data_IF_213177308283
#
_entry.id   IF_213177308283
#
_cell.length_a   1.000
_cell.length_b   1.000
_cell.length_c   1.000
_cell.angle_alpha   90.00
_cell.angle_beta   90.00
_cell.angle_gamma   90.00
#
_symmetry.space_group_name_H-M   'P 1'
#
loop_
_entity.id
_entity.type
_entity.pdbx_description
1 polymer ?
#
# COMPACT_ATOMS: atom_id res chain seq x y z
N UNK A 1 12.26 -80.66 -22.86
CA UNK A 1 12.71 -82.28 -22.00
C UNK A 1 13.21 -81.81 -21.00
N UNK A 2 12.69 -82.05 -19.85
CA UNK A 2 13.24 -82.92 -18.79
C UNK A 2 14.17 -83.56 -18.47
N UNK A 3 14.70 -83.07 -17.20
CA UNK A 3 14.27 -83.25 -15.59
C UNK A 3 14.82 -82.58 -14.98
N UNK A 4 14.24 -81.65 -14.03
CA UNK A 4 14.78 -81.59 -12.30
C UNK A 4 13.64 -81.61 -11.67
N UNK A 5 13.74 -82.36 -10.77
CA UNK A 5 12.61 -82.41 -9.01
C UNK A 5 13.27 -83.28 -8.41
N UNK A 6 13.21 -82.86 -7.10
CA UNK A 6 12.93 -83.36 -5.93
C UNK A 6 13.58 -82.83 -4.88
N UNK A 7 13.20 -81.59 -4.04
CA UNK A 7 12.39 -81.61 -3.22
C UNK A 7 13.07 -81.36 -1.71
N UNK A 8 13.05 -80.11 -1.09
CA UNK A 8 12.44 -79.70 0.23
C UNK A 8 11.54 -78.78 0.89
N UNK A 9 11.18 -79.22 1.38
CA UNK A 9 9.97 -78.56 2.22
C UNK A 9 10.14 -77.93 3.45
N UNK A 10 9.55 -76.64 3.09
CA UNK A 10 8.37 -76.10 4.22
C UNK A 10 9.28 -75.67 5.49
N UNK A 11 9.59 -74.23 5.71
CA UNK A 11 9.28 -73.11 6.79
C UNK A 11 9.01 -71.91 6.47
N UNK A 12 7.73 -71.96 6.69
CA UNK A 12 7.25 -70.51 6.16
C UNK A 12 7.04 -69.72 7.95
N UNK A 13 7.82 -68.63 8.72
CA UNK A 13 7.56 -68.11 9.17
C UNK A 13 7.75 -66.16 8.87
N UNK A 14 6.79 -65.87 8.58
CA UNK A 14 6.56 -64.05 8.59
C UNK A 14 5.49 -63.62 9.83
N UNK A 15 6.59 -63.17 10.41
CA UNK A 15 6.15 -62.42 11.35
C UNK A 15 5.20 -60.95 10.74
N UNK A 16 3.90 -61.14 10.91
CA UNK A 16 3.47 -59.48 11.18
C UNK A 16 3.49 -58.77 12.41
N UNK A 17 3.73 -57.30 11.69
CA UNK A 17 4.06 -56.62 13.53
C UNK A 17 5.44 -55.27 12.53
N UNK A 18 4.84 -54.77 11.64
CA UNK A 18 5.44 -53.31 11.00
C UNK A 18 4.14 -51.98 11.16
N UNK A 19 4.52 -51.91 13.05
CA UNK A 19 4.04 -50.85 13.64
C UNK A 19 4.04 -49.03 12.58
N UNK A 20 3.13 -49.15 11.70
CA UNK A 20 3.06 -47.44 11.16
C UNK A 20 2.78 -46.44 11.80
N UNK A 21 3.90 -45.53 11.95
CA UNK A 21 3.93 -44.40 12.32
C UNK A 21 3.19 -43.63 12.27
N UNK A 22 1.92 -43.12 12.14
CA UNK A 22 0.92 -42.15 11.35
C UNK A 22 1.74 -40.59 11.90
N UNK A 23 2.58 -40.26 10.89
CA UNK A 23 2.51 -38.91 10.90
C UNK A 23 1.55 -38.42 10.04
N UNK A 24 0.21 -37.87 11.21
CA UNK A 24 -0.92 -36.85 10.90
C UNK A 24 -0.22 -35.67 10.44
N UNK A 25 0.07 -35.52 9.29
CA UNK A 25 0.15 -33.66 8.52
C UNK A 25 -1.39 -33.80 8.78
N UNK A 26 -1.29 -32.42 9.78
CA UNK A 26 -3.10 -31.62 10.26
C UNK A 26 -2.61 -30.78 8.90
N UNK A 27 -3.53 -31.03 8.44
CA UNK A 27 -3.91 -30.31 7.26
C UNK A 27 -4.31 -28.88 7.60
N UNK A 28 -3.35 -28.39 7.94
CA UNK A 28 -3.21 -26.55 8.42
C UNK A 28 -4.62 -26.18 7.25
N UNK A 29 -5.71 -25.57 7.53
CA UNK A 29 -6.03 -25.34 6.74
C UNK A 29 -5.48 -23.66 6.54
N UNK A 30 -5.24 -23.37 4.99
CA UNK A 30 -4.48 -22.08 4.36
C UNK A 30 -5.02 -21.09 4.66
N UNK A 31 -4.41 -19.83 4.76
CA UNK A 31 -5.36 -18.82 4.79
C UNK A 31 -5.66 -17.67 4.07
N UNK A 32 -7.02 -17.25 3.56
CA UNK A 32 -7.15 -16.77 2.54
C UNK A 32 -6.02 -16.08 1.72
N UNK A 33 -5.29 -15.04 2.31
CA UNK A 33 -4.58 -14.39 1.46
C UNK A 33 -3.23 -15.49 1.10
N UNK A 34 -3.03 -16.70 1.38
CA UNK A 34 -1.92 -17.77 0.88
C UNK A 34 -2.37 -18.20 -0.56
N UNK A 35 -3.42 -18.09 -0.33
CA UNK A 35 -4.17 -19.13 -1.23
C UNK A 35 -4.36 -17.91 -2.71
N UNK A 36 -4.51 -16.83 -2.40
CA UNK A 36 -4.64 -15.61 -3.21
C UNK A 36 -3.27 -15.69 -3.92
N UNK A 37 -2.29 -15.92 -3.15
CA UNK A 37 -0.77 -15.13 -3.81
C UNK A 37 0.18 -16.38 -4.01
N UNK A 38 -0.98 -17.52 -4.04
CA UNK A 38 -0.47 -19.35 -4.93
C UNK A 38 -1.35 -19.20 -5.81
N UNK A 39 -2.25 -18.40 -6.20
CA UNK A 39 -3.11 -18.32 -7.39
C UNK A 39 -2.98 -17.58 -8.57
N UNK A 40 -2.46 -16.73 -8.17
CA UNK A 40 -1.93 -15.55 -8.87
C UNK A 40 -0.60 -15.13 -9.31
N UNK A 41 0.32 -14.47 -10.41
CA UNK A 41 1.28 -14.56 -10.58
C UNK A 41 2.02 -13.10 -10.04
N UNK A 42 3.44 -12.71 -9.90
CA UNK A 42 3.96 -11.33 -9.39
C UNK A 42 3.91 -10.83 -10.97
N UNK A 43 3.55 -9.39 -10.54
CA UNK A 43 3.70 -8.78 -11.78
C UNK A 43 5.09 -8.74 -12.35
N UNK A 44 5.41 -8.39 -13.39
CA UNK A 44 6.37 -8.68 -14.58
C UNK A 44 7.55 -8.07 -13.85
N UNK A 45 7.91 -7.06 -13.58
CA UNK A 45 8.59 -5.75 -12.55
C UNK A 45 8.81 -5.91 -11.27
N UNK A 46 8.04 -7.23 -10.88
CA UNK A 46 7.67 -7.19 -8.91
C UNK A 46 9.25 -7.78 -8.42
N UNK A 47 10.36 -8.17 -9.05
CA UNK A 47 11.94 -8.49 -8.60
C UNK A 47 12.37 -7.00 -8.65
N UNK A 48 12.87 -6.37 -9.26
CA UNK A 48 12.86 -4.93 -9.32
C UNK A 48 12.42 -4.35 -8.11
N UNK A 49 11.21 -3.88 -8.81
CA UNK A 49 10.46 -3.27 -7.45
C UNK A 49 11.15 -3.75 -5.90
N UNK A 50 10.50 -4.79 -6.01
CA UNK A 50 11.14 -5.30 -4.33
C UNK A 50 12.73 -5.31 -3.97
N UNK A 51 13.31 -5.29 -5.04
CA UNK A 51 14.76 -4.85 -4.53
C UNK A 51 15.00 -3.44 -4.40
N UNK A 52 14.53 -2.53 -5.17
CA UNK A 52 14.60 -1.13 -4.72
C UNK A 52 13.88 -0.62 -3.31
N UNK A 53 12.98 -0.98 -3.00
CA UNK A 53 12.13 -1.10 -1.93
C UNK A 53 12.98 -1.47 -1.16
N UNK A 54 13.29 -2.87 -0.70
CA UNK A 54 14.73 -2.97 0.35
C UNK A 54 15.76 -2.12 0.41
N UNK A 55 16.86 -2.23 -0.51
CA UNK A 55 17.82 -0.90 -0.41
C UNK A 55 17.66 0.20 -0.34
N UNK A 56 16.56 1.05 -0.47
CA UNK A 56 15.85 2.42 0.02
C UNK A 56 15.73 2.12 1.25
N UNK A 57 14.89 1.11 2.28
CA UNK A 57 14.38 0.98 3.58
C UNK A 57 15.86 0.71 4.28
N UNK A 58 16.85 -0.35 3.74
CA UNK A 58 18.05 -0.61 4.57
C UNK A 58 18.95 0.34 4.68
N UNK A 59 18.97 1.24 3.47
CA UNK A 59 19.99 2.46 3.37
C UNK A 59 19.62 4.03 4.32
N UNK A 60 18.22 3.73 4.26
CA UNK A 60 17.78 4.99 5.66
C UNK A 60 17.93 4.49 6.31
N UNK A 61 17.68 3.12 6.82
CA UNK A 61 17.54 3.03 8.61
C UNK A 61 19.38 2.69 8.81
N UNK A 62 20.30 2.31 8.39
CA UNK A 62 21.61 2.39 8.40
C UNK A 62 21.90 3.71 9.37
N UNK A 63 21.36 5.12 8.78
CA UNK A 63 21.56 6.56 8.72
C UNK A 63 20.43 6.63 10.15
N UNK A 64 19.69 5.79 10.97
CA UNK A 64 18.86 6.17 11.83
C UNK A 64 17.70 6.62 11.24
N UNK A 65 17.01 7.17 9.98
CA UNK A 65 16.03 7.87 9.28
C UNK A 65 14.86 6.69 9.90
N UNK A 66 13.51 7.37 10.29
CA UNK A 66 12.74 6.35 10.15
C UNK A 66 12.12 6.49 9.08
N UNK A 67 11.25 5.13 8.29
CA UNK A 67 11.02 5.24 7.04
C UNK A 67 9.37 4.66 7.25
N UNK A 68 8.38 5.53 6.14
CA UNK A 68 7.26 5.35 5.96
C UNK A 68 6.46 4.76 4.63
N UNK A 69 6.13 3.97 4.55
CA UNK A 69 5.34 3.38 3.47
C UNK A 69 3.92 4.01 3.28
N UNK A 70 3.57 5.00 2.29
CA UNK A 70 2.29 5.48 2.17
C UNK A 70 1.94 5.02 0.85
N UNK A 71 0.36 4.47 0.78
CA UNK A 71 -0.52 4.09 0.11
C UNK A 71 -0.97 5.16 -0.76
N UNK A 72 -1.66 5.39 -1.99
CA UNK A 72 -1.80 6.38 -2.39
C UNK A 72 -2.56 6.09 -3.86
N UNK A 73 -4.04 6.31 -3.92
CA UNK A 73 -4.60 6.24 -5.44
C UNK A 73 -5.50 5.14 -5.00
N UNK A 74 -6.15 4.31 -6.39
CA UNK A 74 -7.49 3.74 -6.67
C UNK A 74 -6.69 2.51 -6.58
N UNK A 75 -6.81 1.11 -6.43
CA UNK A 75 -6.76 -0.16 -7.34
C UNK A 75 -8.04 -0.15 -8.46
N UNK A 76 -7.61 -0.54 -9.66
CA UNK A 76 -8.46 -1.17 -10.74
C UNK A 76 -8.26 -2.90 -10.72
N UNK A 77 -9.55 -3.53 -11.07
CA UNK A 77 -10.02 -4.81 -11.51
C UNK A 77 -10.17 -4.92 -12.80
N UNK A 78 -9.84 -6.04 -12.92
CA UNK A 78 -10.18 -5.98 -14.63
C UNK A 78 -11.06 -7.10 -15.02
N UNK A 79 -11.70 -7.10 -16.02
CA UNK A 79 -12.83 -8.10 -16.34
C UNK A 79 -12.20 -8.89 -17.28
N UNK A 80 -11.24 -8.85 -18.07
CA UNK A 80 -10.29 -9.81 -18.98
C UNK A 80 -9.24 -9.85 -18.85
N UNK A 81 -8.59 -10.96 -18.74
CA UNK A 81 -6.84 -10.97 -18.58
C UNK A 81 -6.09 -10.33 -19.79
N UNK A 82 -6.56 -9.67 -20.76
CA UNK A 82 -5.85 -8.91 -21.86
C UNK A 82 -6.85 -7.38 -21.42
N UNK A 83 -6.68 -6.62 -20.57
CA UNK A 83 -7.48 -5.88 -19.70
C UNK A 83 -7.92 -4.88 -20.72
N UNK A 84 -9.18 -4.72 -21.37
CA UNK A 84 -9.51 -2.85 -21.78
C UNK A 84 -10.41 -2.64 -20.79
N UNK A 85 -11.22 -3.27 -19.89
CA UNK A 85 -12.64 -2.96 -18.77
C UNK A 85 -11.76 -2.92 -17.73
N UNK A 86 -12.07 -2.37 -16.59
CA UNK A 86 -12.16 -2.59 -15.31
C UNK A 86 -13.34 -2.25 -14.50
N UNK A 87 -13.11 -2.00 -13.07
CA UNK A 87 -13.54 -1.76 -12.35
C UNK A 87 -12.78 -0.92 -11.48
N UNK A 88 -13.20 0.64 -11.10
CA UNK A 88 -11.76 0.94 -10.49
C UNK A 88 -12.41 1.75 -9.11
N UNK A 89 -12.06 2.02 -7.77
CA UNK A 89 -11.88 2.68 -6.87
C UNK A 89 -11.48 3.90 -7.05
N UNK A 90 -12.01 4.79 -6.99
CA UNK A 90 -12.09 6.03 -7.19
C UNK A 90 -11.23 6.58 -6.19
N UNK A 91 -9.50 7.54 -6.21
CA UNK A 91 -9.10 8.38 -5.72
C UNK A 91 -7.95 8.66 -6.59
N UNK A 92 -7.91 10.48 -6.25
CA UNK A 92 -7.17 11.07 -6.94
C UNK A 92 -5.90 11.17 -6.57
N UNK A 93 -5.72 10.14 -5.15
CA UNK A 93 -4.27 10.55 -4.65
C UNK A 93 -3.83 11.57 -3.81
N UNK A 94 -4.78 12.81 -3.76
CA UNK A 94 -4.40 13.84 -3.31
C UNK A 94 -3.81 13.46 -1.32
N UNK A 95 -4.71 12.99 -0.72
CA UNK A 95 -4.25 12.31 0.62
C UNK A 95 -3.08 12.24 0.90
N UNK A 96 -2.86 10.87 0.01
CA UNK A 96 -1.26 9.97 0.06
C UNK A 96 -0.18 10.64 -0.39
N UNK A 97 -0.44 11.81 -1.53
CA UNK A 97 0.66 13.08 -1.89
C UNK A 97 1.21 14.13 -0.90
N UNK A 98 -0.24 14.54 -0.50
CA UNK A 98 -0.10 15.88 1.01
C UNK A 98 0.59 14.98 2.00
N UNK A 99 0.30 13.83 2.61
CA UNK A 99 0.86 13.08 3.55
C UNK A 99 2.03 13.09 3.70
N UNK A 100 2.82 12.48 2.32
CA UNK A 100 4.19 11.76 1.98
C UNK A 100 5.17 13.39 2.11
N UNK A 101 4.29 14.33 1.65
CA UNK A 101 5.33 15.80 1.43
C UNK A 101 5.52 16.57 3.34
N UNK A 102 4.40 16.11 4.04
CA UNK A 102 4.20 16.13 5.38
C UNK A 102 5.30 15.27 5.92
N UNK A 103 5.27 13.71 5.42
CA UNK A 103 6.37 13.02 6.18
C UNK A 103 7.53 12.99 6.12
N UNK A 104 7.85 13.97 4.81
CA UNK A 104 9.32 14.48 3.89
C UNK A 104 9.93 16.02 5.18
N UNK A 105 8.58 16.05 5.30
CA UNK A 105 9.26 17.56 5.84
C UNK A 105 9.59 17.47 7.29
N UNK A 106 8.85 16.35 7.95
CA UNK A 106 8.75 15.52 9.42
C UNK A 106 10.11 14.81 9.44
N UNK A 107 11.03 14.68 8.30
CA UNK A 107 12.68 13.84 8.49
C UNK A 107 12.34 12.10 8.04
N UNK A 108 11.21 11.85 7.65
CA UNK A 108 11.22 10.44 7.21
C UNK A 108 11.86 10.15 5.99
N UNK A 109 12.04 9.31 5.36
CA UNK A 109 12.34 8.58 4.39
C UNK A 109 10.79 7.94 3.58
N UNK A 110 9.91 8.55 2.74
CA UNK A 110 9.24 8.08 2.04
C UNK A 110 9.22 6.63 1.36
N UNK A 111 8.64 5.41 1.45
CA UNK A 111 7.99 4.72 0.23
C UNK A 111 6.53 4.94 -0.18
N UNK A 112 6.73 5.59 -1.47
CA UNK A 112 5.22 6.11 -1.76
C UNK A 112 4.79 5.21 -3.04
N UNK A 113 4.24 3.83 -2.74
CA UNK A 113 3.19 2.63 -3.03
C UNK A 113 1.94 3.78 -4.12
N UNK A 114 1.98 3.83 -5.14
CA UNK A 114 0.62 5.06 -5.87
C UNK A 114 0.41 4.33 -7.28
N UNK A 115 -0.96 4.58 -7.24
CA UNK A 115 -1.38 4.40 -8.56
C UNK A 115 -0.63 5.20 -9.84
N UNK A 116 -0.73 4.56 -10.79
CA UNK A 116 0.04 5.34 -12.38
C UNK A 116 -1.17 5.94 -12.53
N UNK A 117 -0.40 7.40 -12.91
CA UNK A 117 -1.49 8.57 -13.04
C UNK A 117 -1.89 8.97 -12.03
N UNK A 118 -2.04 9.04 -11.01
CA UNK A 118 -2.63 9.44 -9.88
C UNK A 118 -1.27 11.01 -9.26
N UNK A 119 -1.83 11.64 -8.59
CA UNK A 119 -1.16 12.63 -7.74
C UNK A 119 0.00 12.21 -7.12
N UNK A 120 1.13 12.51 -7.53
CA UNK A 120 2.31 12.74 -6.68
C UNK A 120 2.90 13.63 -5.40
N UNK A 121 3.71 13.55 -4.42
CA UNK A 121 4.06 14.42 -3.66
C UNK A 121 5.06 15.46 -4.95
N UNK A 122 4.97 16.43 -4.20
CA UNK A 122 5.61 18.04 -5.02
C UNK A 122 4.85 18.05 -6.45
N UNK A 123 4.39 17.01 -7.16
CA UNK A 123 3.60 17.45 -8.77
C UNK A 123 2.81 17.57 -8.46
N UNK A 124 1.82 16.93 -7.41
CA UNK A 124 0.91 17.44 -7.22
C UNK A 124 0.02 19.03 -7.45
N UNK A 125 0.66 19.56 -7.13
CA UNK A 125 0.52 21.16 -6.93
C UNK A 125 0.58 22.03 -8.49
N UNK A 126 1.26 21.30 -9.36
CA UNK A 126 1.30 21.50 -10.65
C UNK A 126 -0.03 20.77 -11.67
N UNK A 127 -0.72 19.86 -10.83
CA UNK A 127 -1.82 19.19 -11.56
C UNK A 127 -3.15 19.68 -11.98
N UNK A 128 -2.94 20.76 -11.87
CA UNK A 128 -4.74 21.82 -12.76
C UNK A 128 -3.91 22.89 -13.00
N UNK A 129 -2.47 23.31 -13.24
CA UNK A 129 -1.78 24.06 -14.05
C UNK A 129 -1.54 23.69 -15.90
N UNK A 130 -1.54 24.39 -16.45
CA UNK A 130 -0.96 23.58 -17.69
C UNK A 130 0.81 24.83 -17.76
N UNK A 131 1.57 23.31 -18.22
CA UNK A 131 3.00 24.12 -17.88
C UNK A 131 3.48 25.15 -19.08
N UNK A 132 2.40 25.62 -19.71
CA UNK A 132 2.36 26.52 -20.54
C UNK A 132 2.09 28.12 -20.07
N UNK A 133 1.71 27.96 -19.33
CA UNK A 133 0.68 29.21 -18.05
C UNK A 133 1.85 29.65 -17.15
N UNK A 134 2.73 28.69 -17.15
CA UNK A 134 3.60 28.88 -15.85
C UNK A 134 5.48 29.02 -16.90
N UNK A 135 5.26 28.88 -17.91
CA UNK A 135 6.26 29.05 -18.41
C UNK A 135 6.69 30.37 -19.33
N UNK A 136 7.57 31.23 -19.42
CA UNK A 136 8.04 32.43 -20.66
C UNK A 136 9.35 32.29 -21.19
N UNK A 137 9.11 33.54 -21.75
CA UNK A 137 9.91 33.53 -22.80
C UNK A 137 11.06 34.58 -22.74
N UNK A 138 12.50 34.41 -21.41
CA UNK A 138 13.20 35.67 -21.53
C UNK A 138 14.24 35.44 -22.57
N UNK A 139 14.19 37.30 -23.77
CA UNK A 139 15.49 37.01 -24.23
C UNK A 139 16.55 37.88 -23.35
N UNK A 140 17.64 37.57 -24.02
CA UNK A 140 19.06 37.76 -23.17
C UNK A 140 19.23 38.93 -23.88
N UNK A 141 20.18 39.76 -23.42
CA UNK A 141 20.90 40.78 -24.17
C UNK A 141 21.88 40.61 -25.34
N UNK A 142 21.82 39.55 -25.67
CA UNK A 142 22.80 38.62 -26.48
C UNK A 142 22.03 38.47 -27.60
N UNK A 143 20.60 38.25 -27.66
CA UNK A 143 19.69 37.96 -28.20
C UNK A 143 19.53 36.09 -28.13
N UNK A 144 19.84 35.84 -26.94
CA UNK A 144 19.50 34.43 -26.67
C UNK A 144 18.42 34.22 -26.02
N UNK A 145 17.67 33.14 -26.23
CA UNK A 145 16.06 33.09 -26.11
C UNK A 145 16.19 31.71 -24.74
N UNK A 146 15.72 32.08 -23.40
CA UNK A 146 15.78 30.99 -22.23
C UNK A 146 14.01 31.17 -22.05
N UNK A 147 13.67 29.49 -21.32
CA UNK A 147 12.63 29.23 -21.52
C UNK A 147 12.48 29.57 -19.55
N UNK A 148 11.94 30.56 -18.56
CA UNK A 148 11.63 30.81 -17.32
C UNK A 148 10.42 30.65 -16.92
N UNK A 149 10.53 30.72 -15.32
CA UNK A 149 9.48 30.19 -15.21
C UNK A 149 8.53 31.51 -14.26
N UNK A 150 7.40 31.61 -14.63
CA UNK A 150 6.55 32.74 -14.12
C UNK A 150 6.27 32.55 -12.70
N UNK A 151 6.85 33.02 -11.87
CA UNK A 151 6.21 33.34 -10.55
C UNK A 151 5.36 33.99 -9.53
N UNK A 152 5.16 35.27 -10.53
CA UNK A 152 3.84 36.16 -10.42
C UNK A 152 2.74 34.77 -10.72
N UNK A 153 2.49 34.21 -11.65
CA UNK A 153 1.45 33.01 -11.40
C UNK A 153 1.57 32.12 -10.66
N UNK A 154 2.74 31.92 -10.32
CA UNK A 154 2.37 30.52 -9.70
C UNK A 154 3.78 30.98 -8.59
N UNK A 155 2.91 31.50 -7.54
CA UNK A 155 4.57 32.08 -6.59
C UNK A 155 4.69 31.16 -5.51
N UNK A 156 3.80 29.89 -5.55
CA UNK A 156 4.66 28.63 -4.34
C UNK A 156 5.50 27.91 -4.75
N UNK A 157 6.09 28.52 -6.80
CA UNK A 157 6.93 27.34 -7.48
C UNK A 157 7.86 27.14 -6.75
N UNK A 158 8.77 27.89 -6.45
CA UNK A 158 9.92 28.59 -5.51
C UNK A 158 10.22 27.21 -4.55
N UNK A 159 9.39 27.15 -3.61
CA UNK A 159 9.21 26.17 -1.99
C UNK A 159 8.95 24.60 -2.73
N UNK A 160 7.77 24.80 -3.56
CA UNK A 160 7.84 23.04 -4.00
C UNK A 160 9.30 22.93 -4.78
N UNK A 161 9.81 23.79 -5.67
CA UNK A 161 10.73 23.24 -6.13
C UNK A 161 12.10 22.79 -5.49
N UNK A 162 12.52 24.20 -4.57
CA UNK A 162 13.22 23.23 -3.38
C UNK A 162 13.08 22.43 -2.58
N UNK A 163 11.87 22.02 -2.20
CA UNK A 163 11.76 20.99 -1.14
C UNK A 163 11.94 19.68 -2.09
N UNK A 164 11.60 19.72 -3.46
CA UNK A 164 11.83 18.33 -4.19
C UNK A 164 13.19 18.50 -4.67
N UNK A 165 13.98 19.47 -4.66
CA UNK A 165 15.26 19.12 -4.75
C UNK A 165 15.86 18.52 -3.29
N UNK A 166 15.48 19.44 -2.64
CA UNK A 166 16.07 18.60 -1.20
C UNK A 166 16.02 16.96 -1.13
N UNK A 167 14.51 16.70 -1.56
CA UNK A 167 14.48 15.54 -1.53
C UNK A 167 15.04 14.55 -2.55
N UNK A 168 15.77 15.06 -3.67
CA UNK A 168 16.34 14.54 -4.89
C UNK A 168 17.33 13.69 -3.93
N UNK A 169 18.33 15.80 -3.36
CA UNK A 169 19.64 15.39 -2.60
C UNK A 169 19.73 14.42 -1.71
N UNK A 170 19.14 14.28 -1.15
CA UNK A 170 18.72 13.07 0.20
C UNK A 170 18.59 11.62 -0.47
N UNK A 171 17.85 11.54 -1.39
CA UNK A 171 17.39 10.01 -1.62
C UNK A 171 16.38 10.12 -0.99
N UNK A 172 15.80 10.78 -0.27
CA UNK A 172 14.20 10.37 0.87
C UNK A 172 13.22 10.20 0.32
N UNK A 173 12.93 10.27 -0.85
CA UNK A 173 11.20 9.55 -1.80
C UNK A 173 12.15 8.48 -2.60
N UNK A 174 11.52 7.47 -2.61
CA UNK A 174 11.00 6.15 -3.83
C UNK A 174 9.49 6.18 -4.06
N UNK A 175 9.41 6.46 -5.50
CA UNK A 175 7.91 6.10 -6.17
C UNK A 175 7.96 4.57 -6.50
N UNK A 176 7.06 4.06 -6.19
CA UNK A 176 6.85 2.45 -7.03
C UNK A 176 5.18 2.58 -7.54
N UNK A 177 5.30 2.50 -8.93
CA UNK A 177 3.48 2.33 -9.28
C UNK A 177 3.04 0.88 -9.23
N UNK A 178 1.75 1.19 -8.85
CA UNK A 178 0.97 -0.31 -9.35
C UNK A 178 -0.67 0.78 -10.04
N UNK A 179 -1.13 -0.29 -10.62
CA UNK A 179 -2.32 0.14 -11.12
C UNK A 179 -3.59 -1.05 -10.74
N UNK A 180 -2.95 -1.92 -10.93
CA UNK A 180 -4.31 -3.12 -10.45
C UNK A 180 -4.45 -3.47 -8.95
N UNK A 181 -5.24 -4.35 -8.55
CA UNK A 181 -5.03 -4.95 -6.84
C UNK A 181 -3.75 -6.03 -6.95
N UNK A 182 -3.92 -6.88 -7.45
CA UNK A 182 -2.84 -7.98 -7.38
C UNK A 182 -1.29 -7.32 -7.76
N UNK A 183 -0.97 -6.36 -8.63
CA UNK A 183 -0.09 -5.26 -8.61
C UNK A 183 0.33 -4.78 -6.73
N UNK A 184 -0.41 -3.94 -6.45
CA UNK A 184 -0.79 -3.00 -5.28
C UNK A 184 -0.89 -4.62 -3.88
N UNK A 185 -1.48 -5.61 -4.06
CA UNK A 185 -1.11 -6.74 -2.67
C UNK A 185 0.19 -7.24 -2.76
N UNK A 186 0.88 -7.72 -4.13
CA UNK A 186 2.03 -8.26 -4.49
C UNK A 186 2.85 -6.85 -3.61
N UNK A 187 2.82 -5.64 -4.00
CA UNK A 187 4.18 -4.25 -3.96
C UNK A 187 3.68 -4.71 -2.39
N UNK A 188 2.49 -4.39 -1.77
CA UNK A 188 1.83 -3.71 -0.09
C UNK A 188 3.12 -5.05 0.59
N UNK A 189 3.05 -6.34 0.29
CA UNK A 189 3.65 -7.13 1.01
C UNK A 189 5.27 -7.15 0.86
N UNK A 190 6.04 -6.68 -0.52
CA UNK A 190 7.21 -6.62 -0.85
C UNK A 190 7.77 -5.38 0.34
N UNK A 191 6.94 -4.18 0.27
CA UNK A 191 7.02 -3.38 1.13
C UNK A 191 7.63 -3.32 2.57
N UNK A 192 6.14 -4.35 3.02
CA UNK A 192 5.98 -5.15 3.97
C UNK A 192 7.21 -5.72 4.96
N UNK A 193 7.82 -6.67 4.01
CA UNK A 193 9.13 -7.59 3.88
C UNK A 193 10.49 -6.12 4.24
N UNK A 194 10.28 -5.73 3.35
CA UNK A 194 11.76 -4.20 2.96
C UNK A 194 11.53 -4.04 4.61
N UNK A 195 10.32 -3.10 5.11
CA UNK A 195 10.43 -2.67 6.10
C UNK A 195 10.48 -3.25 7.56
N UNK A 196 10.45 -4.57 7.72
CA UNK A 196 10.24 -5.85 8.52
C UNK A 196 11.21 -5.18 9.47
N UNK A 197 12.71 -5.17 8.50
CA UNK A 197 13.96 -5.10 9.81
C UNK A 197 13.93 -3.54 10.49
N UNK A 198 13.16 -3.10 9.81
CA UNK A 198 13.31 -1.39 11.07
C UNK A 198 12.52 -1.31 12.04
N UNK A 199 11.27 -2.53 12.17
CA UNK A 199 10.74 -2.76 13.72
C UNK A 199 9.62 -1.65 13.71
N UNK A 200 10.32 -1.35 15.30
CA UNK A 200 9.11 0.10 15.40
C UNK A 200 9.52 1.35 14.59
N UNK A 201 10.46 1.53 13.73
CA UNK A 201 11.50 2.97 13.52
C UNK A 201 10.54 3.12 11.75
N UNK A 202 9.58 0.93 11.15
CA UNK A 202 8.89 1.91 10.51
C UNK A 202 7.39 2.02 10.74
N UNK A 203 6.63 3.02 9.71
CA UNK A 203 5.41 2.97 9.87
C UNK A 203 4.77 3.01 8.22
N UNK A 204 3.20 2.74 8.40
CA UNK A 204 2.38 1.85 7.53
C UNK A 204 1.74 3.24 7.16
N UNK A 205 1.45 3.81 6.78
CA UNK A 205 0.15 4.93 6.02
C UNK A 205 -0.46 4.38 4.87
N UNK A 206 -1.99 3.62 5.36
CA UNK A 206 -2.51 2.93 3.85
C UNK A 206 -3.80 3.72 3.83
N UNK A 207 -3.30 4.59 3.13
CA UNK A 207 -4.46 5.89 2.59
C UNK A 207 -5.14 5.24 0.81
N UNK A 208 -4.35 4.16 0.44
CA UNK A 208 -4.54 3.88 -1.20
C UNK A 208 -6.97 3.47 -0.83
N UNK A 209 -7.40 3.57 -2.35
CA UNK A 209 -8.58 3.17 -2.33
C UNK A 209 -8.28 1.70 -2.62
N UNK A 210 -8.75 0.91 -1.63
CA UNK A 210 -7.91 -0.88 -2.15
C UNK A 210 -9.24 -1.44 -2.61
N UNK A 211 -9.38 -1.66 -3.26
CA UNK A 211 -10.92 -2.86 -4.01
C UNK A 211 -11.18 -3.63 -3.40
N UNK A 212 -12.50 -3.56 -2.83
CA UNK A 212 -13.45 -5.03 -1.48
C UNK A 212 -13.62 -6.09 -1.95
N UNK A 213 -13.96 -6.16 -3.68
CA UNK A 213 -14.10 -7.15 -4.71
C UNK A 213 -13.11 -7.54 -6.11
N UNK A 214 -12.76 -8.42 -6.47
CA UNK A 214 -12.08 -8.92 -7.58
C UNK A 214 -12.81 -9.84 -8.15
N UNK A 215 -11.96 -10.11 -9.47
CA UNK A 215 -12.31 -11.61 -10.31
C UNK A 215 -10.99 -12.38 -10.29
N UNK A 216 -11.15 -13.52 -9.83
CA UNK A 216 -9.80 -14.66 -9.67
C UNK A 216 -9.59 -14.54 -11.23
N UNK A 217 -8.23 -15.06 -11.59
CA UNK A 217 -7.61 -14.65 -13.02
C UNK A 217 -8.32 -16.02 -13.25
N UNK A 218 -8.11 -17.25 -12.69
CA UNK A 218 -9.02 -18.66 -13.72
C UNK A 218 -10.05 -18.42 -14.31
N UNK A 219 -10.55 -17.29 -13.55
CA UNK A 219 -12.68 -17.16 -13.68
C UNK A 219 -12.77 -15.85 -15.03
N UNK A 220 -11.70 -15.66 -15.10
CA UNK A 220 -11.22 -13.97 -16.17
C UNK A 220 -11.84 -14.96 -17.18
N UNK A 221 -12.05 -14.11 -18.49
CA UNK A 221 -12.06 -14.12 -19.90
C UNK A 221 -11.13 -13.53 -20.19
N UNK A 222 -10.11 -14.45 -21.48
CA UNK A 222 -9.16 -13.83 -21.84
C UNK A 222 -9.27 -12.53 -22.89
N UNK A 223 -9.73 -12.35 -23.25
CA UNK A 223 -10.55 -11.39 -24.31
C UNK A 223 -11.50 -10.12 -24.23
N UNK A 224 -11.46 -9.31 -24.84
CA UNK A 224 -12.25 -7.96 -24.74
C UNK A 224 -13.76 -8.60 -24.46
N UNK A 225 -14.99 -8.91 -23.48
CA UNK A 225 -16.01 -9.10 -23.51
C UNK A 225 -16.94 -8.16 -24.64
N UNK A 226 -17.13 -8.83 -25.64
CA UNK A 226 -18.20 -8.50 -27.05
C UNK A 226 -19.70 -8.11 -27.07
N UNK A 227 -20.09 -6.97 -27.21
CA UNK A 227 -21.67 -6.11 -26.60
C UNK A 227 -22.12 -6.71 -27.62
N UNK A 228 -21.37 -7.40 -28.76
CA UNK A 228 -23.22 -8.09 -29.38
C UNK A 228 -23.44 -9.31 -28.71
N UNK A 229 -23.36 -9.70 -27.87
CA UNK A 229 -23.94 -11.18 -26.95
C UNK A 229 -24.52 -10.30 -25.75
N UNK A 230 -25.26 -9.36 -25.23
CA UNK A 230 -26.14 -9.31 -24.87
C UNK A 230 -25.33 -8.80 -23.12
N UNK A 231 -26.31 -8.15 -22.30
CA UNK A 231 -25.63 -7.81 -21.11
C UNK A 231 -24.86 -8.39 -20.39
N UNK A 232 -23.97 -8.24 -20.09
CA UNK A 232 -22.59 -9.09 -19.42
C UNK A 232 -23.17 -9.43 -17.94
N UNK A 233 -23.46 -11.03 -16.89
CA UNK A 233 -22.83 -11.07 -15.81
C UNK A 233 -21.63 -10.77 -15.05
N UNK A 234 -21.10 -10.24 -14.33
CA UNK A 234 -19.49 -10.31 -13.70
C UNK A 234 -20.39 -10.57 -12.23
N UNK A 235 -20.00 -11.77 -12.01
CA UNK A 235 -19.44 -12.24 -10.43
C UNK A 235 -18.37 -12.23 -9.59
N UNK A 236 -18.08 -11.37 -8.74
CA UNK A 236 -17.50 -11.07 -8.05
C UNK A 236 -17.03 -11.97 -6.45
N UNK A 237 -15.67 -11.56 -6.56
CA UNK A 237 -14.69 -12.34 -5.21
C UNK A 237 -14.52 -11.37 -3.97
N UNK A 238 -14.85 -11.73 -3.00
CA UNK A 238 -14.09 -11.07 -1.73
C UNK A 238 -12.83 -11.05 -1.71
N UNK A 239 -12.07 -9.83 -1.86
CA UNK A 239 -10.18 -9.82 -1.48
C UNK A 239 -10.22 -10.31 0.00
N UNK A 240 -9.43 -11.04 0.06
CA UNK A 240 -8.60 -11.34 1.75
C UNK A 240 -8.24 -10.13 1.91
N UNK A 241 -8.52 -10.29 3.33
CA UNK A 241 -8.14 -8.81 4.30
C UNK A 241 -6.72 -8.95 4.86
N UNK A 242 -5.60 -8.27 4.23
CA UNK A 242 -4.20 -7.96 3.90
C UNK A 242 -3.73 -7.56 5.31
N UNK A 243 -4.40 -7.18 6.00
CA UNK A 243 -4.23 -6.01 7.19
C UNK A 243 -4.15 -6.61 8.05
N UNK A 244 -4.32 -8.22 8.26
CA UNK A 244 -4.07 -9.44 9.28
C UNK A 244 -2.50 -9.94 8.57
N UNK A 245 -1.94 -10.56 8.25
CA UNK A 245 -0.79 -11.31 7.55
C UNK A 245 -0.03 -9.74 7.49
N UNK A 246 -0.39 -8.61 7.21
CA UNK A 246 0.89 -7.31 7.95
C UNK A 246 1.06 -6.95 8.77
N UNK A 247 0.23 -6.70 9.60
CA UNK A 247 0.60 -7.18 11.39
C UNK A 247 0.94 -8.18 12.19
N UNK A 248 0.60 -9.32 11.30
CA UNK A 248 0.78 -10.44 12.18
C UNK A 248 2.13 -11.56 11.88
N UNK A 249 2.38 -11.38 10.46
CA UNK A 249 3.82 -11.71 9.99
C UNK A 249 4.64 -11.23 9.17
N UNK A 250 4.71 -9.73 8.18
CA UNK A 250 5.05 -9.53 7.61
C UNK A 250 5.68 -8.41 8.06
N UNK A 251 4.92 -7.68 8.74
CA UNK A 251 5.71 -6.60 9.77
C UNK A 251 5.30 -6.19 11.27
N UNK A 252 5.55 -6.96 12.01
CA UNK A 252 4.91 -7.59 13.59
C UNK A 252 5.16 -5.69 14.25
N UNK A 253 6.20 -5.26 14.39
CA UNK A 253 6.78 -4.08 15.09
C UNK A 253 6.54 -3.26 14.69
N UNK A 254 5.73 -3.32 13.37
CA UNK A 254 5.89 -1.65 12.86
C UNK A 254 4.50 -0.60 13.45
N UNK A 255 4.74 0.66 13.04
CA UNK A 255 3.48 1.16 13.27
C UNK A 255 2.30 1.56 12.24
N UNK A 256 1.04 1.12 12.21
CA UNK A 256 0.47 0.73 11.15
C UNK A 256 -1.20 1.72 11.56
N UNK A 257 -1.08 2.12 10.38
CA UNK A 257 -2.15 3.13 10.44
C UNK A 257 -3.17 2.68 9.36
N UNK A 258 -4.16 2.92 9.15
CA UNK A 258 -5.39 2.55 8.51
C UNK A 258 -6.34 3.55 8.24
N UNK A 259 -6.82 3.36 7.22
CA UNK A 259 -8.43 4.41 7.01
C UNK A 259 -9.59 3.40 6.98
N UNK A 260 -10.55 4.46 7.48
CA UNK A 260 -12.01 4.38 7.42
C UNK A 260 -12.87 5.07 7.02
N UNK A 261 -13.16 5.02 5.77
CA UNK A 261 -14.23 6.20 5.04
C UNK A 261 -15.68 5.45 5.06
N UNK A 262 -16.46 6.42 5.55
CA UNK A 262 -17.89 5.73 5.81
C UNK A 262 -18.73 7.04 4.88
N UNK A 263 -20.17 6.58 4.99
CA UNK A 263 -20.90 7.91 4.47
C UNK A 263 -22.41 8.47 5.98
N UNK A 264 -22.33 7.24 6.83
CA UNK A 264 -22.92 7.03 7.40
C UNK A 264 -22.28 7.89 8.92
N UNK A 265 -22.37 8.63 9.55
CA UNK A 265 -21.80 9.80 10.95
C UNK A 265 -22.03 8.74 12.26
N UNK A 266 -23.29 7.79 12.10
CA UNK A 266 -23.48 6.72 13.29
C UNK A 266 -22.75 5.55 13.26
N UNK A 267 -21.64 5.23 12.29
CA UNK A 267 -21.31 3.64 12.16
C UNK A 267 -19.80 4.27 12.09
N UNK A 268 -19.29 5.12 12.04
CA UNK A 268 -17.72 5.99 11.91
C UNK A 268 -17.05 5.13 13.10
N UNK A 269 -17.01 5.45 13.90
CA UNK A 269 -16.79 5.16 15.23
C UNK A 269 -16.71 3.63 15.68
N UNK A 270 -17.77 3.46 15.37
CA UNK A 270 -17.65 1.62 15.58
C UNK A 270 -17.25 0.71 14.55
N UNK A 271 -17.12 1.20 13.70
CA UNK A 271 -16.48 0.43 12.12
C UNK A 271 -15.18 0.68 12.28
N UNK A 272 -14.56 2.01 13.07
CA UNK A 272 -12.88 1.96 13.28
C UNK A 272 -12.14 1.55 14.53
N UNK A 273 -13.26 1.01 15.61
CA UNK A 273 -12.97 0.33 16.89
C UNK A 273 -12.90 -1.16 16.08
N UNK A 274 -13.96 -1.42 15.60
CA UNK A 274 -14.00 -3.04 14.97
C UNK A 274 -12.75 -3.04 14.01
N UNK A 275 -12.38 -2.55 13.52
CA UNK A 275 -11.31 -2.69 12.94
C UNK A 275 -9.44 -2.44 13.72
N UNK A 276 -9.99 -1.61 14.76
CA UNK A 276 -8.69 -1.81 15.68
C UNK A 276 -9.07 -2.93 15.97
N UNK A 277 -10.12 -3.75 16.73
CA UNK A 277 -10.16 -4.78 17.32
C UNK A 277 -10.04 -6.03 16.94
N UNK A 278 -9.83 -6.32 15.16
CA UNK A 278 -9.91 -7.16 14.54
C UNK A 278 -8.63 -7.23 14.11
N UNK A 279 -7.50 -6.26 13.55
CA UNK A 279 -6.39 -6.61 12.98
C UNK A 279 -5.27 -5.75 14.16
N UNK A 280 -5.56 -5.49 15.09
CA UNK A 280 -4.81 -5.31 16.48
C UNK A 280 -3.34 -4.33 15.80
N UNK A 281 -3.79 -3.35 14.90
CA UNK A 281 -2.69 -2.02 14.44
C UNK A 281 -3.22 -1.14 15.79
N UNK A 282 -2.10 0.56 15.60
CA UNK A 282 -1.94 1.22 16.07
C UNK A 282 -3.44 2.65 15.85
N UNK A 283 -3.45 2.48 14.90
CA UNK A 283 -4.31 3.94 14.80
C UNK A 283 -5.36 3.75 13.10
N UNK A 284 -6.42 4.15 13.46
CA UNK A 284 -7.61 4.43 12.20
C UNK A 284 -7.79 5.76 12.28
N UNK A 285 -7.59 5.73 11.23
CA UNK A 285 -8.42 7.73 10.41
C UNK A 285 -9.43 7.50 9.70
N UNK A 286 -10.37 7.97 10.77
CA UNK A 286 -11.57 7.62 9.95
C UNK A 286 -12.59 9.05 9.89
N UNK A 287 -12.71 8.99 8.75
CA UNK A 287 -13.68 10.33 8.00
C UNK A 287 -14.74 10.13 6.83
N UNK A 288 -15.79 11.13 7.76
CA UNK A 288 -16.63 10.81 6.63
C UNK A 288 -16.73 11.46 4.97
N UNK A 289 -17.13 10.80 3.86
CA UNK A 289 -16.85 11.12 2.57
C UNK A 289 -17.10 12.42 2.24
N UNK A 290 -17.89 13.20 2.35
CA UNK A 290 -18.48 14.71 2.33
C UNK A 290 -17.30 15.31 2.75
N UNK A 291 -16.80 15.39 4.49
CA UNK A 291 -16.17 16.01 4.74
C UNK A 291 -14.79 15.52 5.16
N UNK A 292 -14.44 14.47 4.51
CA UNK A 292 -12.69 14.20 4.26
C UNK A 292 -11.78 15.11 4.24
N UNK A 293 -12.01 16.55 3.51
CA UNK A 293 -10.68 17.38 3.62
C UNK A 293 -10.74 18.24 4.67
N UNK A 294 -12.26 18.18 5.79
CA UNK A 294 -12.01 19.85 6.45
C UNK A 294 -11.79 18.85 8.00
N UNK A 295 -12.22 17.43 8.03
CA UNK A 295 -11.91 16.86 9.46
C UNK A 295 -11.71 15.50 9.33
N UNK A 296 -11.04 15.13 9.86
CA UNK A 296 -10.87 13.48 10.66
C UNK A 296 -10.75 12.80 12.11
N UNK A 297 -11.44 11.53 12.68
CA UNK A 297 -11.25 11.05 13.76
C UNK A 297 -9.81 10.55 13.85
N UNK A 298 -9.08 10.67 14.62
CA UNK A 298 -7.91 9.68 15.19
C UNK A 298 -8.33 8.91 15.71
N UNK A 299 -8.45 7.11 15.69
CA UNK A 299 -8.98 6.44 16.47
C UNK A 299 -7.51 5.39 17.15
N UNK A 300 -7.83 5.31 18.21
CA UNK A 300 -6.66 4.25 18.66
C UNK A 300 -7.32 3.72 20.04
N UNK A 301 -6.91 2.57 20.46
CA UNK A 301 -7.37 1.33 20.98
C UNK A 301 -8.15 2.26 22.40
N UNK A 302 -7.31 3.26 22.83
CA UNK A 302 -7.31 4.00 24.05
C UNK A 302 -8.37 4.93 24.59
N UNK A 303 -8.35 5.42 23.07
CA UNK A 303 -8.95 7.16 22.96
C UNK A 303 -9.40 7.47 21.35
N UNK A 304 -9.93 8.32 20.94
CA UNK A 304 -10.12 9.29 20.14
C UNK A 304 -10.00 10.85 19.50
N UNK A 305 -9.65 10.94 18.82
CA UNK A 305 -9.47 12.78 18.75
C UNK A 305 -9.94 12.93 17.62
N UNK A 306 -10.74 14.47 17.42
CA UNK A 306 -10.81 15.02 16.03
C UNK A 306 -9.98 15.88 15.47
N UNK A 307 -9.67 15.78 14.45
CA UNK A 307 -8.31 16.82 14.28
C UNK A 307 -9.33 17.49 13.08
N UNK A 308 -9.48 19.18 12.94
CA UNK A 308 -10.52 19.92 12.02
C UNK A 308 -9.66 21.09 12.16
N UNK A 309 -10.00 21.19 10.46
CA UNK A 309 -9.20 22.96 9.89
C UNK A 309 -9.65 23.75 10.69
N UNK A 310 -9.66 24.80 11.88
CA UNK A 310 -10.31 25.77 12.48
C UNK A 310 -10.45 27.12 11.35
N UNK A 311 -8.88 27.22 10.60
CA UNK A 311 -9.06 28.43 9.85
C UNK A 311 -8.89 27.98 8.43
N UNK A 312 -10.22 28.20 8.00
CA UNK A 312 -10.73 28.25 6.36
C UNK A 312 -10.09 29.35 5.38
N UNK A 313 -8.86 30.18 5.87
CA UNK A 313 -7.80 30.40 4.72
C UNK A 313 -7.10 29.79 3.93
N UNK A 314 -7.47 29.54 2.69
CA UNK A 314 -7.57 28.49 1.73
C UNK A 314 -6.09 28.15 1.17
N UNK A 315 -5.34 28.28 2.55
CA UNK A 315 -3.76 26.81 2.65
C UNK A 315 -3.67 25.88 3.26
N UNK A 316 -4.72 26.06 4.65
CA UNK A 316 -4.78 24.72 5.06
C UNK A 316 -5.01 23.35 5.00
N UNK A 317 -4.08 22.49 4.73
CA UNK A 317 -5.03 21.16 4.45
C UNK A 317 -4.78 19.93 5.77
N UNK A 318 -5.75 18.96 5.87
CA UNK A 318 -5.55 18.35 6.90
C UNK A 318 -4.59 17.55 7.42
N UNK A 319 -3.67 17.43 6.09
CA UNK A 319 -2.73 16.35 6.58
C UNK A 319 -1.65 17.15 7.31
N UNK A 320 -1.72 18.36 7.55
CA UNK A 320 -0.35 19.72 8.83
C UNK A 320 -1.08 19.05 9.66
N UNK A 321 -2.24 18.97 9.98
CA UNK A 321 -3.02 18.03 11.55
C UNK A 321 -2.42 16.49 11.62
N UNK A 322 -2.86 16.11 10.48
CA UNK A 322 -2.49 14.24 10.64
C UNK A 322 -1.50 13.87 10.82
N UNK A 323 -0.40 14.40 10.25
CA UNK A 323 1.10 13.83 10.36
C UNK A 323 1.92 14.39 11.45
N UNK A 324 2.10 15.95 12.02
CA UNK A 324 2.55 16.05 13.38
C UNK A 324 1.68 15.01 14.37
N UNK A 325 0.47 14.94 14.30
CA UNK A 325 0.15 13.77 15.23
C UNK A 325 0.63 12.59 15.11
N UNK A 326 0.43 11.95 14.06
CA UNK A 326 1.31 10.30 14.01
C UNK A 326 2.41 10.56 13.99
N UNK A 327 3.09 11.49 14.14
CA UNK A 327 4.97 11.32 14.25
C UNK A 327 4.75 11.68 15.71
N UNK A 328 3.70 12.14 16.44
CA UNK A 328 4.00 12.55 17.98
C UNK A 328 3.48 10.97 18.68
N UNK A 329 2.73 10.29 18.51
CA UNK A 329 2.16 9.07 18.88
C UNK A 329 3.33 7.57 18.42
N UNK A 330 4.00 7.88 16.53
CA UNK A 330 4.88 6.98 16.55
C UNK A 330 5.77 7.23 17.29
N UNK A 331 6.42 8.44 18.00
CA UNK A 331 7.60 8.52 18.30
C UNK A 331 7.50 7.90 20.27
N UNK A 332 6.20 7.68 20.64
CA UNK A 332 5.41 7.66 22.01
C UNK A 332 5.50 6.15 21.83
N UNK A 333 4.97 5.44 20.01
CA UNK A 333 5.34 3.90 20.32
C UNK A 333 6.90 3.50 20.27
N UNK A 334 7.80 4.10 19.88
CA UNK A 334 9.47 4.06 19.71
C UNK A 334 10.19 3.48 21.00
N UNK A 335 9.39 4.69 22.03
CA UNK A 335 10.21 4.72 23.62
C UNK A 335 9.04 3.91 23.97
N UNK A 336 8.42 3.09 24.20
CA UNK A 336 7.67 2.26 24.36
C UNK A 336 7.85 0.73 24.42
N UNK A 337 7.92 0.26 23.00
CA UNK A 337 8.87 -0.62 23.01
C UNK A 337 10.27 -0.61 22.27
N UNK A 338 11.32 0.19 22.88
CA UNK A 338 12.58 0.04 23.14
C UNK A 338 13.21 -0.10 24.31
N UNK A 339 12.08 -0.43 25.24
CA UNK A 339 12.25 -0.36 26.73
C UNK A 339 12.63 -2.15 27.33
N UNK A 340 12.50 -3.31 26.14
CA UNK A 340 12.82 -4.47 26.22
C UNK A 340 13.87 -5.15 26.63
#
# INVERSE_FOLDING_TARGET
MSTARSLLQNTEREKDGSSKLSQGTENKKKDEWEVFFESHEPPADFADKKLRMHEFAEGHMKNGTRVVLVTSGGTAVPLENKMVRFIDNFSSGKRGAASAEQFLSEGYAVIFLHRHKTLIPYERHLANTRLTDILDIRKDPDGTQQIVANQEKFPKLLSILQGYKEVQASNSLLLIEFTVLQEYLYLLQAAAEALSFAGTHAMFYLAAAVSDFYIPSQEMIEHKIQSADGPPNITLHVVPKMLTPLVRHWAPEAFVVSFKLETDRSLLLDKARQALEKYNHQVVIANILEERNEWVTMVTPEEYQKLSITDKSWSCIIEELIIPDLVTKHTVFIVNNSSD
#
